data_IF_345493172331
#
_entry.id   IF_345493172331
#
_cell.length_a   1.000
_cell.length_b   1.000
_cell.length_c   1.000
_cell.angle_alpha   90.00
_cell.angle_beta   90.00
_cell.angle_gamma   90.00
#
_symmetry.space_group_name_H-M   'P 1'
#
loop_
_entity.id
_entity.type
_entity.pdbx_description
1 polymer ?
#
# COMPACT_ATOMS: atom_id res chain seq x y z
N UNK A 1 -7.21 9.82 55.40
CA UNK A 1 -6.30 10.25 53.96
C UNK A 1 -7.30 9.74 52.81
N UNK A 2 -7.47 10.75 52.22
CA UNK A 2 -8.57 10.46 50.84
C UNK A 2 -7.65 9.73 50.18
N UNK A 3 -8.48 8.32 49.59
CA UNK A 3 -8.17 7.38 48.51
C UNK A 3 -8.07 7.88 47.34
N UNK A 4 -8.96 8.54 46.97
CA UNK A 4 -9.31 9.90 46.42
C UNK A 4 -8.01 10.69 45.58
N UNK A 5 -7.53 10.88 46.41
CA UNK A 5 -6.34 11.75 46.24
C UNK A 5 -4.92 11.22 45.92
N UNK A 6 -5.26 10.10 45.79
CA UNK A 6 -4.04 8.96 45.59
C UNK A 6 -4.11 8.24 44.46
N UNK A 7 -5.80 8.08 44.05
CA UNK A 7 -6.45 7.91 42.40
C UNK A 7 -5.63 8.67 41.46
N UNK A 8 -5.86 10.13 42.26
CA UNK A 8 -5.80 11.38 41.36
C UNK A 8 -4.23 11.71 40.86
N UNK A 9 -3.35 11.31 42.04
CA UNK A 9 -1.92 11.53 41.77
C UNK A 9 -1.26 10.41 41.20
N UNK A 10 -2.07 9.31 41.24
CA UNK A 10 -1.50 7.93 40.16
C UNK A 10 -1.81 7.84 38.86
N UNK A 11 -3.13 8.62 38.82
CA UNK A 11 -3.16 9.01 37.09
C UNK A 11 -2.57 10.46 36.39
N UNK A 12 -2.06 11.06 37.30
CA UNK A 12 -1.54 12.31 36.83
C UNK A 12 0.08 11.57 36.43
N UNK A 13 0.74 10.85 37.35
CA UNK A 13 2.02 10.15 36.84
C UNK A 13 1.62 9.27 35.44
N UNK A 14 0.69 8.50 35.76
CA UNK A 14 0.41 7.58 34.54
C UNK A 14 0.03 8.19 32.94
N UNK A 15 -0.22 9.91 33.38
CA UNK A 15 -0.18 10.50 32.26
C UNK A 15 0.37 11.50 31.69
N UNK A 16 1.51 11.80 33.18
CA UNK A 16 2.59 12.92 32.63
C UNK A 16 3.86 11.82 32.07
N UNK A 17 3.65 10.30 32.30
CA UNK A 17 4.74 9.41 31.60
C UNK A 17 4.49 9.02 30.08
N UNK A 18 2.89 8.98 29.69
CA UNK A 18 2.61 8.78 28.56
C UNK A 18 2.76 9.75 27.35
N UNK A 19 3.10 11.13 28.34
CA UNK A 19 2.83 12.31 27.51
C UNK A 19 4.31 12.04 26.57
N UNK A 20 5.17 12.03 27.35
CA UNK A 20 6.82 11.70 26.98
C UNK A 20 6.66 10.83 25.32
N UNK A 21 6.50 9.35 25.34
CA UNK A 21 6.27 8.69 23.99
C UNK A 21 5.38 9.18 23.24
N UNK A 22 4.28 9.49 23.35
CA UNK A 22 3.15 10.56 22.36
C UNK A 22 3.80 11.47 21.47
N UNK A 23 4.46 12.46 22.27
CA UNK A 23 4.97 13.66 21.79
C UNK A 23 6.94 12.73 21.03
N UNK A 24 7.40 11.90 21.63
CA UNK A 24 8.20 11.40 20.84
C UNK A 24 7.80 10.80 19.38
N UNK A 25 6.41 10.20 19.26
CA UNK A 25 5.68 9.68 18.40
C UNK A 25 4.89 9.96 17.63
N UNK A 26 4.59 11.35 17.81
CA UNK A 26 4.38 12.88 16.89
C UNK A 26 5.60 13.07 16.47
N UNK A 27 6.42 13.26 17.13
CA UNK A 27 8.17 14.17 16.25
C UNK A 27 8.66 13.01 15.28
N UNK A 28 9.00 11.19 15.70
CA UNK A 28 9.21 10.60 15.05
C UNK A 28 8.11 10.36 13.60
N UNK A 29 6.47 10.36 13.46
CA UNK A 29 5.65 10.17 12.71
C UNK A 29 6.17 11.64 11.91
N UNK A 30 6.39 12.56 12.12
CA UNK A 30 6.75 13.95 11.38
C UNK A 30 7.37 14.11 9.99
N UNK A 31 8.74 13.66 11.17
CA UNK A 31 9.96 12.96 10.23
C UNK A 31 9.74 11.76 9.24
N UNK A 32 9.19 10.94 9.42
CA UNK A 32 8.37 9.84 8.47
C UNK A 32 7.83 10.82 7.50
N UNK A 33 6.77 11.33 7.95
CA UNK A 33 5.95 11.99 6.85
C UNK A 33 7.06 12.75 5.95
N UNK A 34 7.63 13.55 6.28
CA UNK A 34 8.63 14.35 5.64
C UNK A 34 9.46 13.12 4.51
N UNK A 35 9.88 12.11 5.11
CA UNK A 35 10.93 11.57 4.38
C UNK A 35 9.78 10.69 3.00
N UNK A 36 8.64 10.44 3.24
CA UNK A 36 7.50 9.95 2.91
C UNK A 36 6.92 11.13 1.56
N UNK A 37 7.07 12.04 1.54
CA UNK A 37 6.61 12.90 1.14
C UNK A 37 7.69 13.32 -0.07
N UNK A 38 9.12 13.10 0.38
CA UNK A 38 10.35 13.13 -0.19
C UNK A 38 10.45 12.15 -1.49
N UNK A 39 10.06 10.70 -1.37
CA UNK A 39 9.88 9.48 -1.72
C UNK A 39 8.88 9.51 -2.93
N UNK A 40 7.78 9.80 -2.28
CA UNK A 40 6.18 10.75 -3.22
C UNK A 40 6.62 11.35 -4.67
N UNK A 41 7.18 12.53 -3.52
CA UNK A 41 7.70 13.51 -5.09
C UNK A 41 8.70 12.94 -6.24
N UNK A 42 9.69 12.27 -5.37
CA UNK A 42 10.49 11.31 -6.57
C UNK A 42 9.79 10.67 -7.78
N UNK A 43 9.00 9.66 -6.87
CA UNK A 43 7.77 9.09 -7.59
C UNK A 43 6.89 9.89 -8.95
N UNK A 44 6.24 10.81 -8.25
CA UNK A 44 5.77 11.70 -8.78
C UNK A 44 6.36 12.79 -10.04
N UNK A 45 7.97 12.71 -9.72
CA UNK A 45 8.58 13.34 -11.22
C UNK A 45 8.81 12.39 -12.09
N UNK A 46 9.42 11.17 -11.02
CA UNK A 46 9.47 9.75 -12.30
C UNK A 46 8.35 9.57 -13.54
N UNK A 47 7.33 9.27 -12.59
CA UNK A 47 6.09 8.86 -13.49
C UNK A 47 5.72 10.29 -14.53
N UNK A 48 6.15 11.19 -14.09
CA UNK A 48 6.26 12.52 -14.83
C UNK A 48 6.92 12.23 -16.15
N UNK A 49 8.34 11.87 -16.37
CA UNK A 49 8.99 11.55 -17.30
C UNK A 49 8.65 10.33 -17.76
N UNK A 50 7.76 9.82 -17.56
CA UNK A 50 7.37 8.43 -18.17
C UNK A 50 7.95 7.03 -17.89
N UNK A 51 8.73 7.10 -16.79
CA UNK A 51 9.54 6.16 -16.44
C UNK A 51 8.50 5.64 -15.54
N UNK A 52 7.99 4.02 -15.47
CA UNK A 52 6.89 3.03 -14.65
C UNK A 52 7.71 1.98 -14.26
N UNK A 53 8.67 2.38 -13.44
CA UNK A 53 9.50 1.25 -12.81
C UNK A 53 8.83 0.35 -11.89
N UNK A 54 7.75 0.08 -11.51
CA UNK A 54 7.22 -0.84 -10.88
C UNK A 54 6.66 -1.91 -12.26
N UNK A 55 5.96 -1.58 -12.97
CA UNK A 55 5.70 -1.99 -14.65
C UNK A 55 6.86 -2.24 -15.21
N UNK A 56 7.99 -2.16 -15.32
CA UNK A 56 9.47 -2.11 -16.12
C UNK A 56 9.99 -3.66 -15.25
N UNK A 57 10.04 -3.73 -14.24
CA UNK A 57 10.38 -5.00 -13.11
C UNK A 57 9.33 -5.76 -13.17
N UNK A 58 8.24 -6.00 -13.34
CA UNK A 58 7.43 -6.60 -13.33
C UNK A 58 7.35 -7.28 -14.96
N UNK A 59 7.68 -6.29 -15.81
CA UNK A 59 7.73 -7.35 -17.30
C UNK A 59 8.90 -7.72 -17.52
N UNK A 60 10.03 -7.75 -17.01
CA UNK A 60 10.81 -8.55 -16.45
C UNK A 60 11.20 -9.65 -16.26
N UNK A 61 10.29 -9.79 -15.32
CA UNK A 61 10.26 -11.06 -14.29
C UNK A 61 9.18 -11.91 -15.33
N UNK A 62 7.96 -11.45 -15.67
CA UNK A 62 6.90 -11.86 -16.74
C UNK A 62 7.87 -12.38 -18.05
N UNK A 63 8.20 -11.68 -18.42
CA UNK A 63 9.26 -12.25 -19.77
C UNK A 63 10.38 -13.11 -19.77
N UNK A 64 10.97 -13.06 -18.28
CA UNK A 64 12.29 -14.17 -18.14
C UNK A 64 11.53 -15.97 -18.00
N UNK A 65 9.42 -15.56 -16.69
CA UNK A 65 9.37 -16.50 -16.74
C UNK A 65 8.48 -17.54 -17.72
N UNK A 66 8.19 -16.49 -18.73
CA UNK A 66 7.40 -16.65 -20.15
C UNK A 66 8.02 -17.86 -20.94
N UNK A 67 9.65 -16.86 -21.46
CA UNK A 67 10.71 -17.52 -21.70
C UNK A 67 10.71 -18.88 -21.23
N UNK A 68 11.40 -18.89 -19.84
CA UNK A 68 11.42 -20.55 -19.54
C UNK A 68 10.59 -21.99 -18.99
N UNK A 69 9.11 -21.10 -19.18
CA UNK A 69 8.37 -22.09 -19.25
C UNK A 69 7.22 -22.26 -20.70
N UNK A 70 7.95 -21.53 -21.60
CA UNK A 70 7.72 -21.86 -23.18
C UNK A 70 7.81 -22.99 -23.68
N UNK A 71 8.80 -24.15 -22.94
CA UNK A 71 9.19 -25.07 -23.22
C UNK A 71 8.65 -26.40 -22.50
N UNK A 72 7.88 -25.99 -21.71
CA UNK A 72 6.96 -26.83 -20.95
C UNK A 72 5.19 -26.71 -21.29
N UNK A 73 4.87 -27.55 -20.51
CA UNK A 73 3.24 -27.80 -20.57
C UNK A 73 2.66 -26.75 -21.14
N UNK A 74 1.56 -26.18 -21.50
CA UNK A 74 0.82 -24.69 -21.81
C UNK A 74 -0.43 -24.12 -20.95
N UNK A 75 -0.52 -25.69 -19.94
CA UNK A 75 -1.60 -25.49 -18.76
C UNK A 75 -0.74 -25.13 -17.80
N UNK A 76 0.12 -25.20 -17.64
CA UNK A 76 0.81 -24.69 -15.85
C UNK A 76 1.37 -23.50 -16.36
N UNK A 77 1.83 -22.93 -17.41
CA UNK A 77 2.07 -21.60 -17.76
C UNK A 77 0.96 -20.63 -16.98
N UNK A 78 -0.24 -20.93 -17.55
CA UNK A 78 -0.97 -20.01 -17.41
C UNK A 78 -1.63 -19.39 -16.26
N UNK A 79 -1.27 -20.85 -15.07
CA UNK A 79 -1.12 -21.21 -13.47
C UNK A 79 -0.64 -19.94 -12.91
N UNK A 80 1.08 -20.58 -13.57
CA UNK A 80 2.13 -19.56 -12.64
C UNK A 80 1.97 -18.30 -13.44
N UNK A 81 1.68 -17.72 -14.51
CA UNK A 81 1.65 -16.68 -14.94
C UNK A 81 0.71 -15.50 -13.85
N UNK A 82 -0.89 -15.90 -13.60
CA UNK A 82 -1.62 -15.12 -12.86
C UNK A 82 -1.25 -15.28 -11.39
N UNK A 83 -0.47 -16.60 -11.11
CA UNK A 83 0.26 -16.24 -9.23
C UNK A 83 1.39 -15.07 -9.47
N UNK A 84 1.78 -14.55 -10.25
CA UNK A 84 2.77 -14.11 -10.08
C UNK A 84 1.93 -12.44 -10.36
N UNK A 85 1.06 -12.56 -11.20
CA UNK A 85 -0.11 -11.37 -11.16
C UNK A 85 -0.56 -10.98 -9.66
N UNK A 86 -1.20 -11.85 -9.50
CA UNK A 86 -1.41 -11.86 -7.92
C UNK A 86 -0.82 -11.69 -6.68
N UNK A 87 0.53 -12.17 -7.14
CA UNK A 87 1.99 -11.58 -5.79
C UNK A 87 1.83 -10.48 -5.99
N UNK A 88 2.05 -9.83 -7.14
CA UNK A 88 2.35 -8.44 -7.65
C UNK A 88 1.78 -7.20 -7.29
N UNK A 89 0.03 -7.52 -7.70
CA UNK A 89 -0.89 -6.77 -7.46
C UNK A 89 -1.12 -7.01 -5.58
N UNK A 90 -0.81 -8.07 -4.89
CA UNK A 90 -1.05 -7.76 -3.46
C UNK A 90 0.23 -7.01 -2.92
N UNK A 91 1.79 -7.25 -3.64
CA UNK A 91 2.31 -5.83 -3.12
C UNK A 91 2.27 -4.78 -3.10
N UNK A 92 1.67 -4.17 -4.65
CA UNK A 92 1.17 -3.03 -4.42
C UNK A 92 -0.50 -2.41 -3.56
N UNK A 93 -1.27 -3.28 -3.21
CA UNK A 93 -1.86 -2.83 -2.41
C UNK A 93 -1.32 -2.88 -0.61
N UNK A 94 -0.20 -3.89 -0.44
CA UNK A 94 0.05 -3.64 1.05
C UNK A 94 0.75 -2.52 1.17
N UNK A 95 1.10 -1.75 0.06
CA UNK A 95 2.25 -0.82 -0.06
C UNK A 95 1.35 0.61 0.72
N UNK A 96 0.27 0.21 0.19
CA UNK A 96 -1.18 1.16 0.69
C UNK A 96 -1.52 1.40 1.97
N UNK A 97 -1.09 0.28 2.43
CA UNK A 97 -1.47 0.22 3.98
C UNK A 97 -0.83 1.02 4.59
N UNK A 98 0.74 1.49 4.60
CA UNK A 98 1.58 2.25 5.46
C UNK A 98 1.02 3.50 5.50
N UNK A 99 1.05 3.51 4.66
CA UNK A 99 0.28 5.25 4.21
C UNK A 99 -0.76 5.68 4.78
N UNK A 100 -1.74 4.44 4.39
CA UNK A 100 -3.35 4.40 5.36
C UNK A 100 -2.81 4.44 6.61
N UNK A 101 -1.87 4.11 7.41
CA UNK A 101 -1.67 3.63 8.90
C UNK A 101 -1.39 5.24 9.25
N UNK A 102 -0.73 6.44 8.40
CA UNK A 102 -0.26 7.16 8.87
C UNK A 102 -1.60 8.33 9.17
N UNK A 103 -2.36 8.01 8.23
CA UNK A 103 -4.06 8.71 7.96
C UNK A 103 -4.57 8.64 9.39
N UNK A 104 -4.37 7.72 9.85
CA UNK A 104 -5.00 7.64 11.08
C UNK A 104 -4.80 7.83 12.38
N UNK A 105 -3.49 7.46 12.64
CA UNK A 105 -2.35 7.53 13.54
C UNK A 105 -1.97 8.99 14.01
N UNK A 106 -1.71 9.71 12.59
CA UNK A 106 -1.05 11.52 13.22
C UNK A 106 -2.45 11.85 13.92
N UNK A 107 -3.59 12.23 13.35
CA UNK A 107 -4.35 12.81 14.32
C UNK A 107 -4.95 12.25 15.46
N UNK A 108 -4.93 11.03 15.65
CA UNK A 108 -5.11 10.50 16.78
C UNK A 108 -3.96 10.92 18.30
N UNK A 109 -2.32 10.68 17.05
CA UNK A 109 -1.53 10.98 18.40
C UNK A 109 -1.35 12.52 18.50
N UNK A 110 -2.14 13.52 17.63
CA UNK A 110 -2.34 14.90 17.76
C UNK A 110 -3.55 15.14 19.12
N UNK A 111 -4.35 14.35 18.78
CA UNK A 111 -5.43 14.80 19.86
C UNK A 111 -4.91 13.88 20.84
N UNK A 112 -4.59 12.71 21.35
CA UNK A 112 -3.67 12.70 22.52
C UNK A 112 -2.89 13.94 23.42
N UNK A 113 -1.63 14.01 22.26
CA UNK A 113 -1.18 15.41 22.67
C UNK A 113 -1.84 16.34 23.27
N UNK A 114 -2.44 16.81 22.82
CA UNK A 114 -3.76 18.14 23.10
C UNK A 114 -4.51 17.41 24.56
N UNK A 115 -5.13 15.94 24.77
CA UNK A 115 -6.05 15.73 25.80
C UNK A 115 -5.12 15.32 27.57
N UNK A 116 -3.68 15.21 27.27
CA UNK A 116 -2.46 14.73 28.25
C UNK A 116 -2.02 15.93 28.47
N UNK A 117 -2.00 17.34 28.22
CA UNK A 117 -1.00 18.37 28.91
C UNK A 117 -2.48 19.03 29.04
N UNK A 118 -3.77 19.24 28.83
CA UNK A 118 -4.76 19.81 29.36
C UNK A 118 -5.01 19.40 31.07
N UNK A 119 -5.12 17.95 31.27
CA UNK A 119 -4.86 17.99 32.35
C UNK A 119 -4.22 18.28 33.49
N UNK A 120 -3.24 18.41 32.66
CA UNK A 120 -2.06 18.96 33.99
C UNK A 120 -2.07 20.84 33.67
N UNK A 121 -2.65 20.98 32.65
CA UNK A 121 -2.90 22.66 33.04
C UNK A 121 -3.69 23.07 33.47
N UNK A 122 -4.98 22.32 33.80
CA UNK A 122 -6.33 22.64 34.46
C UNK A 122 -5.54 22.41 35.81
N UNK A 123 -5.26 21.30 36.28
CA UNK A 123 -4.34 21.93 37.79
C UNK A 123 -3.60 22.36 37.97
N UNK A 124 -2.55 23.01 37.38
CA UNK A 124 -1.65 24.37 37.47
C UNK A 124 -2.69 25.40 37.82
N UNK A 125 -4.07 25.83 36.76
CA UNK A 125 -4.54 26.86 37.10
C UNK A 125 -5.32 26.56 38.39
N UNK A 126 -6.04 25.24 38.80
CA UNK A 126 -6.61 25.10 40.37
C UNK A 126 -5.30 25.66 41.06
N UNK A 127 -4.15 25.34 41.13
CA UNK A 127 -3.18 26.12 41.76
C UNK A 127 -2.50 27.49 41.35
N UNK A 128 -3.00 28.19 40.86
CA UNK A 128 -2.55 29.72 40.55
C UNK A 128 -1.61 29.85 39.74
N UNK A 129 -1.30 28.88 39.15
CA UNK A 129 0.39 28.97 38.43
C UNK A 129 0.19 28.60 37.02
N UNK A 130 -0.55 30.10 36.30
CA UNK A 130 -0.45 30.74 35.42
C UNK A 130 0.38 30.44 33.94
N UNK A 131 1.67 30.82 34.03
CA UNK A 131 2.69 30.35 33.21
C UNK A 131 2.96 29.52 32.71
N UNK A 132 2.75 27.96 34.02
CA UNK A 132 3.00 26.90 33.57
C UNK A 132 1.60 26.31 33.22
N UNK A 133 0.84 26.53 33.15
CA UNK A 133 -0.61 26.82 32.26
C UNK A 133 -0.66 27.08 30.86
N UNK A 134 -0.27 28.46 31.07
CA UNK A 134 0.16 28.53 29.51
C UNK A 134 1.01 28.22 28.11
N UNK A 135 1.98 27.82 29.23
CA UNK A 135 3.07 26.58 28.59
C UNK A 135 2.73 25.33 27.88
N UNK A 136 2.15 24.72 28.71
CA UNK A 136 1.21 23.21 28.89
C UNK A 136 0.18 23.44 27.28
N UNK A 137 -0.61 24.69 27.81
CA UNK A 137 -1.89 24.90 26.48
C UNK A 137 -0.82 25.14 24.95
N UNK A 138 -0.08 25.49 24.82
CA UNK A 138 1.09 26.19 23.72
C UNK A 138 1.15 24.54 23.11
N UNK A 139 2.01 24.07 23.69
CA UNK A 139 2.19 22.90 23.33
C UNK A 139 0.74 21.75 22.87
N UNK A 140 0.04 21.90 23.52
CA UNK A 140 -1.08 21.24 23.32
C UNK A 140 -1.26 20.70 22.10
N UNK A 141 -2.02 22.69 21.84
CA UNK A 141 -2.33 23.32 20.12
C UNK A 141 -1.25 22.55 19.48
N UNK A 142 -0.14 23.18 19.28
CA UNK A 142 0.64 22.58 18.32
C UNK A 142 1.13 21.35 18.09
N UNK A 143 0.52 20.04 19.16
CA UNK A 143 0.47 18.89 19.05
C UNK A 143 -0.24 18.63 17.91
N UNK A 144 -1.78 18.89 18.06
CA UNK A 144 -2.70 18.96 17.22
C UNK A 144 -2.81 19.36 15.79
N UNK A 145 -2.61 20.73 15.69
CA UNK A 145 -2.25 21.32 14.81
C UNK A 145 -0.91 20.60 13.51
N UNK A 146 -0.13 19.85 14.50
CA UNK A 146 1.05 19.23 13.61
C UNK A 146 0.51 17.68 13.52
N UNK A 147 -0.28 17.30 14.06
CA UNK A 147 -0.99 15.77 14.05
C UNK A 147 -1.77 15.61 12.65
N UNK A 148 -2.32 16.76 13.21
CA UNK A 148 -3.74 17.13 11.74
C UNK A 148 -2.92 17.48 10.50
N UNK A 149 -2.11 18.07 10.21
CA UNK A 149 -1.43 18.39 9.21
C UNK A 149 -0.82 17.40 8.66
N UNK A 150 -0.55 16.31 9.27
CA UNK A 150 0.79 14.73 9.00
C UNK A 150 -0.39 13.80 8.02
N UNK A 151 -1.56 14.31 9.01
CA UNK A 151 -3.30 13.21 8.89
C UNK A 151 -3.41 13.79 7.27
N UNK A 152 -3.90 15.31 7.20
CA UNK A 152 -3.96 16.02 5.66
C UNK A 152 -3.44 15.73 4.60
N UNK A 153 -1.85 15.48 4.63
CA UNK A 153 -0.63 15.58 3.93
C UNK A 153 -0.84 13.72 3.03
N UNK A 154 -0.70 13.11 4.38
CA UNK A 154 -0.71 11.53 4.31
C UNK A 154 -2.03 11.41 3.16
N UNK A 155 -3.51 11.58 3.70
CA UNK A 155 -4.43 11.40 3.00
C UNK A 155 -4.41 11.64 1.60
N UNK A 156 -3.93 13.10 1.41
CA UNK A 156 -3.84 13.87 -0.13
C UNK A 156 -2.32 12.71 -0.97
N UNK A 157 -1.62 12.45 -0.09
CA UNK A 157 -0.53 10.93 -0.60
C UNK A 157 -0.98 9.92 -0.97
N UNK A 158 -2.16 9.28 0.00
CA UNK A 158 -2.88 8.27 -0.42
C UNK A 158 -4.07 8.33 -1.67
N UNK A 159 -4.65 9.77 -2.00
CA UNK A 159 -5.25 9.63 -2.65
C UNK A 159 -4.52 9.40 -4.48
N UNK A 160 -3.30 9.82 -4.46
CA UNK A 160 -3.07 10.10 -5.99
C UNK A 160 -2.06 8.69 -5.70
N UNK A 161 -1.61 8.05 -5.35
CA UNK A 161 -1.05 7.08 -4.62
C UNK A 161 -2.35 5.63 -5.14
N UNK A 162 -3.19 5.53 -4.67
CA UNK A 162 -4.02 4.92 -5.25
C UNK A 162 -4.50 4.46 -6.76
N UNK A 163 -4.38 5.75 -7.15
CA UNK A 163 -5.19 6.02 -8.71
C UNK A 163 -3.69 5.62 -9.24
N UNK A 164 -2.27 5.85 -8.59
CA UNK A 164 -1.06 5.14 -9.80
C UNK A 164 -1.61 3.66 -9.41
N UNK A 165 -1.38 2.98 -8.48
CA UNK A 165 -1.84 1.62 -7.92
C UNK A 165 -2.96 0.86 -8.79
N UNK A 166 -4.20 1.64 -8.93
CA UNK A 166 -5.35 1.05 -9.77
C UNK A 166 -4.37 1.11 -11.64
N UNK A 167 -3.98 2.27 -12.12
CA UNK A 167 -3.50 2.22 -13.43
C UNK A 167 -2.20 1.33 -13.45
N UNK A 168 -1.46 1.26 -12.47
CA UNK A 168 -0.47 -0.12 -12.87
C UNK A 168 -0.94 -1.77 -12.41
N UNK A 169 -1.91 -1.60 -11.50
CA UNK A 169 -2.58 -2.82 -11.96
C UNK A 169 -3.20 -3.22 -12.85
N UNK A 170 -4.41 -2.72 -13.67
CA UNK A 170 -4.63 -2.62 -14.79
C UNK A 170 -3.69 -2.91 -16.13
N UNK A 171 -2.44 -2.07 -16.48
CA UNK A 171 -1.40 -2.76 -16.90
C UNK A 171 -0.81 -4.26 -16.65
N UNK A 172 -0.59 -4.28 -15.23
CA UNK A 172 0.20 -5.57 -15.55
C UNK A 172 -0.82 -7.06 -16.10
N UNK A 173 -2.21 -6.46 -15.72
CA UNK A 173 -3.35 -7.66 -16.16
C UNK A 173 -3.60 -7.58 -17.66
N UNK A 174 -3.15 -6.51 -18.13
CA UNK A 174 -3.20 -6.39 -19.94
C UNK A 174 -1.84 -6.93 -20.31
N UNK A 175 -0.50 -6.61 -19.28
CA UNK A 175 0.24 -7.73 -20.01
C UNK A 175 0.30 -9.23 -19.70
N UNK A 176 -0.28 -9.89 -18.75
CA UNK A 176 -0.48 -10.87 -18.39
C UNK A 176 -0.80 -11.46 -19.49
N UNK A 177 -2.27 -10.84 -19.83
CA UNK A 177 -3.75 -11.88 -20.91
C UNK A 177 -3.10 -11.54 -22.53
N UNK A 178 -1.76 -10.83 -22.55
CA UNK A 178 -0.73 -10.67 -24.13
C UNK A 178 -0.59 -11.99 -23.80
N UNK A 179 0.48 -12.20 -23.19
CA UNK A 179 1.49 -13.46 -22.63
C UNK A 179 0.32 -14.51 -22.98
N UNK A 180 -0.33 -15.12 -22.11
CA UNK A 180 -1.74 -15.98 -22.22
C UNK A 180 -1.76 -15.65 -23.57
N UNK A 181 -2.41 -15.05 -24.35
CA UNK A 181 -2.69 -15.27 -25.82
C UNK A 181 -1.51 -15.54 -26.73
N UNK A 182 -0.60 -14.80 -26.44
CA UNK A 182 0.51 -15.44 -27.34
C UNK A 182 0.93 -16.86 -27.37
N UNK A 183 1.19 -17.31 -25.86
CA UNK A 183 0.94 -18.89 -25.91
C UNK A 183 -0.19 -19.95 -26.51
N UNK A 184 -1.29 -19.39 -26.27
CA UNK A 184 -2.61 -20.11 -26.72
C UNK A 184 -2.11 -20.34 -28.22
N UNK A 185 -1.82 -19.00 -29.06
CA UNK A 185 -1.91 -19.28 -30.18
C UNK A 185 -0.38 -19.72 -30.88
N UNK A 186 0.38 -20.64 -29.91
CA UNK A 186 1.38 -21.63 -30.35
C UNK A 186 1.08 -22.46 -30.26
N UNK A 187 0.40 -23.00 -29.70
CA UNK A 187 -0.70 -24.74 -29.21
C UNK A 187 -1.74 -24.37 -30.14
N UNK A 188 -2.28 -23.49 -30.77
CA UNK A 188 -3.42 -24.11 -32.01
C UNK A 188 -2.81 -24.01 -33.44
N UNK A 189 -1.25 -23.62 -33.38
CA UNK A 189 -0.81 -23.82 -34.77
C UNK A 189 0.42 -25.26 -34.67
N UNK A 190 0.29 -25.61 -33.12
CA UNK A 190 0.78 -27.09 -33.45
C UNK A 190 -0.41 -28.68 -32.83
N UNK A 191 -1.18 -27.64 -32.70
CA UNK A 191 -2.42 -29.04 -32.61
C UNK A 191 -3.07 -28.89 -34.20
N UNK A 192 -2.83 -28.17 -35.05
CA UNK A 192 -3.44 -28.10 -36.44
C UNK A 192 -2.56 -29.28 -37.23
N UNK A 193 -1.53 -30.01 -36.51
CA UNK A 193 -0.57 -30.83 -37.82
C UNK A 193 -0.70 -32.07 -37.29
N UNK A 194 -1.60 -32.48 -36.42
CA UNK A 194 -1.74 -34.02 -35.57
C UNK A 194 -3.15 -34.42 -35.37
N UNK A 195 -3.96 -34.86 -36.83
CA UNK A 195 -5.20 -35.25 -37.02
C UNK A 195 -5.99 -34.46 -37.82
N UNK A 196 -5.90 -35.10 -39.16
CA UNK A 196 -6.42 -35.14 -40.27
C UNK A 196 -6.06 -35.49 -41.72
N UNK A 197 -4.95 -36.94 -41.35
CA UNK A 197 -4.65 -37.62 -42.39
C UNK A 197 -4.41 -38.77 -42.48
N UNK A 198 -5.47 -38.94 -41.69
CA UNK A 198 -5.65 -41.31 -41.41
C UNK A 198 -7.49 -41.06 -41.23
N UNK A 199 -8.03 -40.41 -41.70
CA UNK A 199 -9.80 -40.55 -41.40
C UNK A 199 -10.36 -40.51 -43.09
N UNK A 200 -9.82 -39.70 -43.83
CA UNK A 200 -10.07 -39.10 -45.01
C UNK A 200 -10.23 -39.96 -46.06
N UNK A 201 -9.17 -41.13 -46.10
CA UNK A 201 -9.27 -42.16 -47.34
C UNK A 201 -9.80 -43.42 -47.29
N UNK A 202 -10.57 -43.29 -46.16
CA UNK A 202 -11.36 -44.79 -46.28
C UNK A 202 -13.31 -44.62 -46.38
N UNK A 203 -13.45 -43.11 -47.15
CA UNK A 203 -14.66 -43.07 -47.27
C UNK A 203 -15.11 -42.46 -48.55
N UNK A 204 -14.04 -42.44 -49.46
CA UNK A 204 -14.28 -42.16 -50.84
C UNK A 204 -13.83 -43.31 -52.05
N UNK A 205 -14.00 -44.39 -51.71
CA UNK A 205 -14.09 -45.71 -52.77
C UNK A 205 -15.93 -46.38 -52.35
N UNK A 206 -16.34 -46.42 -51.15
CA UNK A 206 -17.46 -46.56 -51.32
C UNK A 206 -18.80 -45.83 -51.84
N UNK A 207 -18.85 -45.13 -52.79
CA UNK A 207 -19.48 -44.52 -53.04
C UNK A 207 -19.54 -44.06 -54.78
N UNK A 208 -18.89 -45.23 -55.32
CA UNK A 208 -18.97 -45.16 -57.28
C UNK A 208 -19.23 -46.93 -57.25
N UNK A 209 -19.67 -47.47 -56.28
CA UNK A 209 -20.37 -48.82 -56.65
C UNK A 209 -21.68 -48.77 -56.13
N UNK A 210 -22.61 -48.57 -56.12
CA UNK A 210 -24.23 -48.94 -56.27
C UNK A 210 -25.43 -47.89 -56.62
#
# INVERSE_FOLDING_TARGET
MNILAGLETFLYIISSALFFPVVAGLVLLTFWMIIALGGFLREWIERRRGVCFPVDAYRETLEAEARTAAAGTASLLGVKLERLLQIAELELVKSLDRVRFAIRVGPALGLMGTLIPMGISLSALAQGDMPKMAGSMVTAFTATVVGLACGIVAYLMSLAREKWVRADMREMEYLTELALGATRGNTTITAGELDTREVYDEVSEETETV
#
